data_IF_174371147109
#
_entry.id   IF_174371147109
#
_cell.length_a   1.000
_cell.length_b   1.000
_cell.length_c   1.000
_cell.angle_alpha   90.00
_cell.angle_beta   90.00
_cell.angle_gamma   90.00
#
_symmetry.space_group_name_H-M   'P 1'
#
loop_
_entity.id
_entity.type
_entity.pdbx_description
1 polymer ?
#
# COMPACT_ATOMS: atom_id res chain seq x y z
N UNK A 1 -8.14 -1.36 4.51
CA UNK A 1 -9.12 -1.71 5.40
C UNK A 1 -9.37 -2.97 5.09
N UNK A 2 -8.86 -3.81 4.88
CA UNK A 2 -9.71 -5.56 4.90
C UNK A 2 -8.58 -6.24 6.25
N UNK A 3 -7.71 -5.72 5.72
CA UNK A 3 -6.40 -6.18 6.96
C UNK A 3 -7.15 -6.34 8.31
N UNK A 4 -7.83 -4.83 8.88
CA UNK A 4 -8.25 -4.91 10.12
C UNK A 4 -9.53 -5.63 10.48
N UNK A 5 -10.25 -6.16 9.92
CA UNK A 5 -11.19 -6.83 9.82
C UNK A 5 -11.05 -8.20 11.49
N UNK A 6 -9.94 -8.95 10.92
CA UNK A 6 -9.92 -9.78 11.84
C UNK A 6 -9.80 -9.46 13.23
N UNK A 7 -9.22 -8.71 13.28
CA UNK A 7 -9.24 -7.84 14.73
C UNK A 7 -10.24 -7.02 14.99
N UNK A 8 -10.97 -6.29 14.24
CA UNK A 8 -12.11 -5.30 14.84
C UNK A 8 -13.30 -6.78 14.84
N UNK A 9 -13.19 -7.84 14.43
CA UNK A 9 -14.03 -9.04 14.86
C UNK A 9 -13.87 -9.49 16.23
N UNK A 10 -12.24 -9.69 16.54
CA UNK A 10 -11.81 -10.43 17.64
C UNK A 10 -12.20 -9.21 19.06
N UNK A 11 -12.07 -8.13 18.43
CA UNK A 11 -12.30 -6.80 19.78
C UNK A 11 -14.07 -6.70 20.28
N UNK A 12 -14.59 -6.98 18.89
CA UNK A 12 -16.16 -6.98 18.90
C UNK A 12 -17.04 -8.42 19.31
N UNK A 13 -15.87 -9.57 20.00
CA UNK A 13 -16.44 -10.96 20.11
C UNK A 13 -17.28 -11.53 19.02
N UNK A 14 -17.31 -11.32 17.72
CA UNK A 14 -18.13 -11.42 16.84
C UNK A 14 -19.45 -10.98 16.98
N UNK A 15 -20.19 -10.04 17.85
CA UNK A 15 -21.37 -9.92 17.78
C UNK A 15 -22.10 -8.71 17.30
N UNK A 16 -21.36 -7.53 16.61
CA UNK A 16 -21.19 -6.50 16.34
C UNK A 16 -20.76 -6.53 14.41
N UNK A 17 -21.82 -6.59 13.53
CA UNK A 17 -22.06 -6.41 12.48
C UNK A 17 -20.63 -5.13 12.16
N UNK A 18 -20.06 -5.94 11.33
CA UNK A 18 -19.01 -4.70 10.34
C UNK A 18 -19.10 -3.68 9.14
N UNK A 19 -19.51 -2.46 9.15
CA UNK A 19 -20.52 -1.76 7.94
C UNK A 19 -19.64 -1.17 7.38
N UNK A 20 -19.18 -0.65 6.15
CA UNK A 20 -18.69 0.14 5.28
C UNK A 20 -19.65 0.74 4.50
N UNK A 21 -20.01 1.98 4.86
CA UNK A 21 -21.13 2.73 4.33
C UNK A 21 -20.82 3.85 3.23
N UNK A 22 -19.90 4.19 3.00
CA UNK A 22 -19.17 5.57 1.84
C UNK A 22 -18.13 4.86 1.24
N UNK A 23 -17.99 5.39 -0.14
CA UNK A 23 -16.81 5.45 -0.73
C UNK A 23 -16.75 6.66 -1.64
N UNK A 24 -15.50 7.31 -1.48
CA UNK A 24 -15.64 8.65 -1.71
C UNK A 24 -14.21 8.52 -1.44
N UNK A 25 -13.48 9.96 -1.89
CA UNK A 25 -12.28 10.50 -1.70
C UNK A 25 -11.98 11.59 -2.13
N UNK A 26 -10.93 12.19 -2.01
CA UNK A 26 -10.60 13.85 -1.37
C UNK A 26 -11.16 14.87 -2.80
N UNK A 27 -11.18 14.31 -4.14
CA UNK A 27 -10.94 14.58 -5.68
C UNK A 27 -13.14 14.52 -5.24
N UNK A 28 -13.88 13.73 -5.04
CA UNK A 28 -15.03 13.32 -5.03
C UNK A 28 -15.65 11.98 -4.09
N UNK A 29 -16.76 12.70 -3.72
CA UNK A 29 -17.87 11.01 -2.78
C UNK A 29 -18.33 10.82 -4.00
N UNK A 30 -18.04 9.55 -4.48
CA UNK A 30 -18.49 8.35 -5.18
C UNK A 30 -20.05 7.58 -5.35
N UNK A 31 -19.88 6.82 -4.37
CA UNK A 31 -21.08 6.04 -3.66
C UNK A 31 -21.31 5.67 -2.16
N UNK A 32 -22.21 5.11 -1.90
CA UNK A 32 -22.78 4.17 -0.55
C UNK A 32 -23.09 3.37 -0.72
N UNK A 33 -22.71 2.35 -0.16
CA UNK A 33 -23.47 1.09 0.06
C UNK A 33 -24.81 0.80 0.73
N UNK A 34 -25.68 0.09 0.13
CA UNK A 34 -27.16 0.04 -0.01
C UNK A 34 -27.49 -0.71 0.78
N UNK A 35 -26.54 -1.88 1.31
CA UNK A 35 -27.06 -3.20 2.16
C UNK A 35 -25.81 -3.07 2.68
N UNK A 36 -25.81 -2.60 3.75
CA UNK A 36 -24.73 -2.26 4.63
C UNK A 36 -24.57 -3.49 5.57
N UNK A 37 -25.90 -3.98 6.19
CA UNK A 37 -26.01 -5.24 7.07
C UNK A 37 -25.99 -6.21 6.04
N UNK A 38 -26.17 -6.24 4.48
CA UNK A 38 -26.41 -7.83 4.33
C UNK A 38 -25.07 -8.59 3.42
N UNK A 39 -24.11 -7.99 3.71
CA UNK A 39 -22.97 -8.95 3.33
C UNK A 39 -22.19 -9.13 4.43
N UNK A 40 -22.57 -10.56 4.83
CA UNK A 40 -22.04 -11.02 6.31
C UNK A 40 -20.16 -10.40 6.37
N UNK A 41 -19.26 -10.55 5.30
CA UNK A 41 -18.07 -10.29 5.29
C UNK A 41 -18.15 -8.70 4.66
N UNK A 42 -17.29 -7.82 5.45
CA UNK A 42 -17.02 -5.98 5.17
C UNK A 42 -15.97 -6.48 3.49
N UNK A 43 -15.24 -7.40 3.51
CA UNK A 43 -14.61 -7.60 1.74
C UNK A 43 -15.35 -7.85 1.58
N UNK A 44 -16.55 -7.86 1.29
CA UNK A 44 -17.50 -8.02 -0.34
C UNK A 44 -18.55 -6.61 -0.77
N UNK A 45 -17.92 -6.09 0.41
CA UNK A 45 -19.19 -4.55 0.17
C UNK A 45 -19.22 -4.01 -1.39
N UNK A 46 -20.30 -4.06 -1.62
CA UNK A 46 -20.49 -3.08 -2.53
C UNK A 46 -21.34 -1.73 -2.95
N UNK A 47 -20.89 -0.67 -3.62
CA UNK A 47 -21.26 0.19 -3.24
C UNK A 47 -21.67 1.01 -4.82
N UNK A 48 -22.87 1.59 -4.55
CA UNK A 48 -23.47 2.20 -5.58
C UNK A 48 -22.90 3.34 -5.97
N UNK A 49 -22.86 3.97 -7.31
CA UNK A 49 -22.52 5.25 -7.40
C UNK A 49 -24.16 6.22 -7.89
N UNK A 50 -23.23 7.21 -7.18
CA UNK A 50 -24.09 7.69 -6.81
C UNK A 50 -24.00 9.55 -8.23
N UNK A 51 -25.45 9.08 -9.03
CA UNK A 51 -25.13 9.84 -10.41
C UNK A 51 -24.86 11.00 -10.50
N UNK A 52 -25.76 11.81 -9.55
CA UNK A 52 -25.60 13.24 -9.33
C UNK A 52 -24.19 14.09 -8.89
N UNK A 53 -23.21 13.29 -8.39
CA UNK A 53 -22.26 13.47 -7.82
C UNK A 53 -21.23 13.87 -8.20
N UNK A 54 -21.00 13.07 -9.88
CA UNK A 54 -20.07 13.68 -11.01
C UNK A 54 -20.79 13.16 -12.28
N UNK A 55 -19.50 13.09 -13.04
CA UNK A 55 -19.63 12.60 -14.60
C UNK A 55 -18.49 11.51 -14.34
N UNK A 56 -19.18 10.19 -14.67
CA UNK A 56 -18.17 9.16 -14.63
C UNK A 56 -18.23 8.32 -15.95
N UNK A 57 -16.62 7.68 -15.79
CA UNK A 57 -16.51 6.96 -17.33
C UNK A 57 -15.11 5.82 -16.54
N UNK A 58 -15.36 4.80 -17.13
CA UNK A 58 -14.65 3.54 -16.84
C UNK A 58 -13.85 3.57 -18.41
N UNK A 59 -12.77 3.17 -17.55
CA UNK A 59 -11.24 2.48 -18.38
C UNK A 59 -10.95 0.96 -18.27
N UNK A 60 -11.32 0.27 -18.67
CA UNK A 60 -11.33 -1.57 -19.08
C UNK A 60 -9.50 -1.83 -18.53
N UNK A 61 -9.16 -2.75 -17.57
CA UNK A 61 -8.09 -2.55 -16.99
C UNK A 61 -7.28 -3.10 -18.30
N UNK A 62 -7.69 -4.33 -18.66
CA UNK A 62 -6.70 -4.63 -19.75
C UNK A 62 -6.04 -4.30 -20.91
N UNK A 63 -6.64 -2.75 -21.36
CA UNK A 63 -5.97 -1.82 -21.79
C UNK A 63 -5.70 -0.39 -21.19
N UNK A 64 -5.25 -0.56 -19.84
CA UNK A 64 -5.09 1.00 -19.06
C UNK A 64 -3.63 1.39 -19.47
N UNK A 65 -2.75 0.69 -19.94
CA UNK A 65 -1.45 1.00 -20.41
C UNK A 65 -1.05 0.97 -21.48
N UNK A 66 -1.88 1.08 -22.56
CA UNK A 66 -1.80 1.58 -23.77
C UNK A 66 -2.10 2.93 -24.17
N UNK A 67 -1.39 3.52 -25.05
CA UNK A 67 -1.47 5.03 -25.45
C UNK A 67 -2.74 5.59 -26.25
N UNK A 68 -3.65 4.52 -26.26
CA UNK A 68 -5.27 4.85 -26.91
C UNK A 68 -6.14 4.58 -26.16
N UNK A 69 -5.85 4.31 -24.40
CA UNK A 69 -6.49 4.47 -23.56
C UNK A 69 -7.27 5.70 -23.23
N UNK A 70 -7.67 6.36 -23.54
CA UNK A 70 -8.67 8.29 -23.98
C UNK A 70 -9.41 7.82 -25.10
N UNK A 71 -8.85 6.61 -25.96
CA UNK A 71 -10.33 6.69 -27.23
C UNK A 71 -11.44 5.02 -26.49
N UNK A 72 -11.01 4.62 -25.52
CA UNK A 72 -11.86 3.74 -25.10
C UNK A 72 -12.48 3.76 -23.72
N UNK A 73 -12.99 5.20 -23.23
CA UNK A 73 -13.60 5.13 -22.09
C UNK A 73 -15.01 4.86 -22.38
N UNK A 74 -15.27 3.83 -21.50
CA UNK A 74 -16.45 2.80 -21.58
C UNK A 74 -17.34 4.02 -20.77
N UNK A 75 -18.92 4.43 -21.07
CA UNK A 75 -20.01 5.26 -20.32
C UNK A 75 -20.30 4.47 -19.43
N UNK A 76 -21.07 4.67 -17.83
CA UNK A 76 -22.32 3.89 -17.27
C UNK A 76 -22.76 2.83 -17.82
N UNK A 77 -23.56 2.92 -19.56
CA UNK A 77 -24.46 2.62 -19.89
C UNK A 77 -23.55 1.50 -20.36
N UNK A 78 -22.19 1.06 -20.67
CA UNK A 78 -22.04 -0.26 -21.31
C UNK A 78 -21.03 -1.26 -20.65
N UNK A 79 -21.17 -0.72 -19.12
CA UNK A 79 -19.86 -1.55 -18.37
C UNK A 79 -20.72 -3.38 -18.15
N UNK A 80 -20.09 -3.51 -18.64
CA UNK A 80 -20.17 -5.20 -18.14
C UNK A 80 -19.63 -5.48 -16.74
N UNK A 81 -20.74 -6.47 -16.50
CA UNK A 81 -20.69 -7.37 -15.26
C UNK A 81 -19.60 -8.12 -15.18
N UNK A 82 -18.64 -8.41 -13.93
CA UNK A 82 -17.56 -8.57 -13.73
C UNK A 82 -16.60 -8.37 -14.03
N UNK A 83 -16.30 -7.86 -15.10
CA UNK A 83 -15.30 -7.09 -15.31
C UNK A 83 -14.53 -5.89 -14.47
N UNK A 84 -13.47 -5.38 -14.64
CA UNK A 84 -12.30 -4.33 -14.38
C UNK A 84 -12.11 -3.33 -14.64
N UNK A 85 -12.38 -2.58 -13.95
CA UNK A 85 -12.58 -0.82 -14.57
C UNK A 85 -11.62 -0.24 -13.79
N UNK A 86 -10.39 0.87 -14.30
CA UNK A 86 -10.13 1.89 -13.55
C UNK A 86 -11.61 3.30 -13.72
N UNK A 87 -11.34 3.77 -12.70
CA UNK A 87 -12.49 4.95 -12.55
C UNK A 87 -11.92 6.19 -12.66
N UNK A 88 -12.68 6.85 -14.01
CA UNK A 88 -11.95 7.97 -14.31
C UNK A 88 -13.25 9.01 -13.71
N UNK A 89 -13.03 9.99 -13.44
CA UNK A 89 -14.15 11.13 -12.95
C UNK A 89 -14.04 12.82 -13.72
N UNK A 90 -15.20 13.19 -13.98
CA UNK A 90 -15.15 14.90 -14.09
C UNK A 90 -15.99 15.44 -12.83
N UNK A 91 -15.17 16.35 -12.11
CA UNK A 91 -15.73 16.63 -10.74
C UNK A 91 -16.47 18.40 -11.31
N UNK A 92 -17.24 18.69 -10.50
CA UNK A 92 -18.11 20.10 -10.81
C UNK A 92 -16.65 21.16 -10.32
N UNK A 93 -15.48 20.71 -9.22
CA UNK A 93 -14.28 21.22 -8.73
C UNK A 93 -13.16 21.47 -10.25
N UNK A 94 -13.88 21.00 -11.50
CA UNK A 94 -13.01 21.25 -12.92
C UNK A 94 -11.67 20.22 -12.71
N UNK A 95 -12.03 19.05 -12.27
CA UNK A 95 -11.23 17.65 -12.41
C UNK A 95 -11.62 17.40 -14.23
N UNK A 96 -11.37 17.25 -15.37
CA UNK A 96 -11.97 16.51 -16.14
C UNK A 96 -11.17 15.60 -16.63
N UNK A 97 -11.95 14.42 -16.63
CA UNK A 97 -11.68 13.34 -17.28
C UNK A 97 -10.19 12.67 -16.36
N UNK A 98 -10.40 12.66 -15.13
CA UNK A 98 -9.20 12.56 -14.07
C UNK A 98 -9.30 11.57 -14.08
N UNK A 99 -8.13 10.69 -13.82
CA UNK A 99 -8.23 9.08 -13.42
C UNK A 99 -7.62 9.14 -11.76
N UNK A 100 -8.83 8.38 -11.47
CA UNK A 100 -8.72 8.45 -10.13
C UNK A 100 -7.53 7.11 -9.35
N UNK A 101 -7.34 6.28 -10.53
CA UNK A 101 -6.02 5.08 -10.12
C UNK A 101 -7.11 4.13 -9.07
N UNK A 102 -8.22 4.18 -8.79
CA UNK A 102 -9.31 3.09 -8.12
C UNK A 102 -9.54 2.04 -9.08
N UNK A 103 -8.91 0.99 -9.26
CA UNK A 103 -9.62 -0.35 -9.54
C UNK A 103 -10.99 -1.27 -8.80
N UNK A 104 -11.80 -0.82 -9.94
CA UNK A 104 -13.29 -1.43 -9.88
C UNK A 104 -13.83 -2.43 -10.58
N UNK A 105 -14.41 -3.46 -10.13
CA UNK A 105 -15.32 -4.60 -10.20
C UNK A 105 -16.49 -4.44 -10.14
N UNK A 106 -17.64 -4.26 -11.92
CA UNK A 106 -18.58 -4.24 -11.72
C UNK A 106 -19.32 -5.29 -10.87
N UNK A 107 -20.09 -5.30 -9.82
CA UNK A 107 -20.98 -6.07 -8.75
C UNK A 107 -22.36 -6.62 -9.81
N UNK A 108 -23.08 -5.71 -10.21
CA UNK A 108 -24.07 -5.35 -10.41
C UNK A 108 -25.08 -4.09 -10.88
N UNK A 109 -26.66 -4.21 -10.92
CA UNK A 109 -26.99 -3.27 -10.76
C UNK A 109 -27.99 -2.77 -9.83
N UNK A 110 -28.31 -1.77 -9.27
CA UNK A 110 -29.23 -1.34 -8.74
C UNK A 110 -30.23 -0.29 -9.25
N UNK A 111 -31.15 -1.03 -9.78
CA UNK A 111 -32.31 -0.58 -10.70
C UNK A 111 -31.32 0.37 -11.89
N UNK A 112 -31.19 1.22 -12.25
CA UNK A 112 -30.01 1.63 -13.65
C UNK A 112 -28.69 1.84 -13.30
N UNK A 113 -28.82 2.41 -11.59
CA UNK A 113 -27.61 2.84 -11.30
C UNK A 113 -26.34 1.77 -10.92
N UNK A 114 -24.89 1.45 -10.96
CA UNK A 114 -23.95 0.79 -11.29
C UNK A 114 -23.58 0.63 -9.86
N UNK A 115 -23.67 -0.89 -9.90
CA UNK A 115 -22.76 -1.23 -8.15
C UNK A 115 -21.76 -1.87 -8.62
N UNK A 116 -20.35 -1.64 -7.77
CA UNK A 116 -19.32 -1.95 -7.75
C UNK A 116 -18.62 -1.85 -6.77
N UNK A 117 -17.98 -3.10 -6.83
CA UNK A 117 -16.68 -3.76 -5.76
C UNK A 117 -15.05 -2.96 -5.69
N UNK A 118 -14.37 -2.20 -5.04
CA UNK A 118 -14.00 -2.04 -4.89
C UNK A 118 -12.70 -2.90 -4.67
N UNK A 119 -11.64 -3.24 -5.46
CA UNK A 119 -10.27 -4.36 -5.87
C UNK A 119 -9.06 -3.94 -5.15
N UNK A 120 -8.59 -2.67 -5.44
CA UNK A 120 -7.42 -1.95 -5.04
C UNK A 120 -7.14 0.07 -6.04
N UNK A 121 -6.55 0.12 -5.22
CA UNK A 121 -5.78 1.65 -6.11
C UNK A 121 -4.85 0.99 -6.58
N UNK A 122 -4.39 1.52 -8.02
CA UNK A 122 -2.88 1.04 -9.06
C UNK A 122 -1.81 2.25 -8.14
N UNK A 123 -0.71 1.39 -7.91
CA UNK A 123 1.15 1.92 -7.62
C UNK A 123 0.54 2.32 -6.12
N UNK A 124 -0.27 1.62 -5.40
CA UNK A 124 -0.17 1.17 -4.14
C UNK A 124 0.61 -0.43 -3.38
N UNK A 125 1.32 -0.31 -2.90
CA UNK A 125 2.02 -1.48 -2.24
C UNK A 125 1.76 -1.41 -0.98
N UNK A 126 1.69 -0.72 -0.12
CA UNK A 126 1.74 -0.75 1.69
C UNK A 126 1.00 0.69 1.25
N UNK A 127 0.06 0.26 2.63
CA UNK A 127 -1.31 1.47 3.17
C UNK A 127 -1.30 0.73 4.68
N UNK A 128 -0.99 1.65 5.87
CA UNK A 128 -1.41 1.17 7.02
C UNK A 128 -2.66 2.05 7.50
N UNK A 129 -2.99 2.89 6.99
CA UNK A 129 -4.22 4.12 7.61
C UNK A 129 -4.30 4.75 5.99
N UNK A 130 -3.79 6.30 6.03
CA UNK A 130 -4.59 6.90 4.82
C UNK A 130 -3.12 7.24 3.83
N UNK A 131 -1.79 6.76 4.09
CA UNK A 131 -0.73 6.75 3.67
C UNK A 131 -0.66 5.58 2.46
N UNK A 132 0.10 5.76 1.45
CA UNK A 132 -0.10 5.31 0.28
C UNK A 132 1.43 4.90 0.09
N UNK A 133 2.57 4.32 0.31
CA UNK A 133 3.74 3.95 -0.33
C UNK A 133 3.64 3.08 -1.81
N UNK A 134 4.15 3.95 -2.92
CA UNK A 134 4.02 3.23 -4.34
C UNK A 134 5.50 2.56 -4.30
N UNK A 135 5.90 1.78 -5.41
CA UNK A 135 6.70 1.40 -5.76
C UNK A 135 8.40 1.78 -6.17
N UNK A 136 8.01 3.24 -6.19
CA UNK A 136 9.44 4.06 -6.57
C UNK A 136 9.78 5.07 -5.77
N UNK A 137 8.79 4.82 -4.34
CA UNK A 137 8.99 5.00 -2.74
C UNK A 137 9.70 3.86 -2.18
N UNK A 138 9.16 2.90 -2.34
CA UNK A 138 9.87 1.62 -2.03
C UNK A 138 11.56 1.31 -2.12
N UNK A 139 11.58 1.70 -3.46
CA UNK A 139 12.78 1.59 -4.23
C UNK A 139 13.93 2.77 -4.02
N UNK A 140 13.20 4.26 -3.61
CA UNK A 140 14.22 4.94 -3.35
C UNK A 140 14.30 4.64 -1.52
N UNK A 141 13.77 4.53 -0.78
CA UNK A 141 13.74 3.46 0.16
C UNK A 141 14.35 2.41 0.46
N UNK A 142 14.53 1.51 -0.64
CA UNK A 142 15.72 0.56 -0.37
C UNK A 142 17.27 1.02 -1.20
N UNK A 143 17.28 1.81 -2.06
CA UNK A 143 18.32 2.93 -2.82
C UNK A 143 19.18 3.55 -1.15
N UNK A 144 18.48 4.11 -0.58
CA UNK A 144 18.76 4.80 1.07
C UNK A 144 19.87 3.97 1.86
N UNK A 145 18.78 2.61 2.02
CA UNK A 145 19.39 1.37 2.80
C UNK A 145 20.76 0.84 2.40
N UNK A 146 20.86 0.67 0.94
CA UNK A 146 21.84 0.05 0.16
C UNK A 146 23.21 1.16 0.05
N UNK A 147 22.76 2.16 0.27
CA UNK A 147 23.70 3.42 0.44
C UNK A 147 24.82 3.14 2.03
N UNK A 148 24.13 2.55 2.76
CA UNK A 148 24.89 2.46 3.82
C UNK A 148 25.65 1.34 4.16
N UNK A 149 25.32 0.14 3.01
CA UNK A 149 26.24 -1.24 3.32
C UNK A 149 27.11 -0.89 2.01
N UNK A 150 27.51 0.65 1.36
CA UNK A 150 28.81 0.77 0.77
C UNK A 150 29.41 1.63 0.98
N UNK A 151 29.12 2.25 1.93
CA UNK A 151 29.82 3.74 2.26
C UNK A 151 30.43 3.20 4.18
N UNK A 152 32.10 3.25 3.67
CA UNK A 152 32.66 2.93 4.63
C UNK A 152 32.45 4.03 5.91
N UNK A 153 32.99 3.80 7.04
CA UNK A 153 32.76 5.05 7.78
C UNK A 153 33.38 6.03 7.59
N UNK A 154 32.76 7.34 7.01
CA UNK A 154 34.26 8.04 6.87
C UNK A 154 34.38 8.91 7.91
N UNK A 155 35.68 9.68 8.06
CA UNK A 155 36.53 10.01 9.15
C UNK A 155 35.60 11.18 9.85
N UNK A 156 34.58 11.13 10.79
CA UNK A 156 34.44 12.34 11.83
C UNK A 156 33.77 11.89 12.98
N UNK A 157 35.25 11.10 13.43
CA UNK A 157 35.29 11.27 14.69
C UNK A 157 36.70 11.72 15.12
N UNK A 158 36.75 12.84 15.74
CA UNK A 158 38.49 13.44 15.89
C UNK A 158 38.78 12.74 17.18
N UNK A 159 39.93 12.32 16.77
CA UNK A 159 41.48 11.62 17.52
C UNK A 159 40.81 11.46 18.93
N UNK A 160 41.03 10.11 19.07
CA UNK A 160 41.42 9.88 20.60
C UNK A 160 42.26 8.26 20.38
N UNK A 161 43.74 8.28 20.12
CA UNK A 161 44.65 7.60 19.88
C UNK A 161 44.73 6.52 20.54
N UNK A 162 45.10 5.52 20.22
CA UNK A 162 45.65 4.36 20.55
C UNK A 162 45.19 3.01 20.34
N UNK A 163 45.48 2.26 19.72
CA UNK A 163 45.26 0.68 19.11
C UNK A 163 44.30 -0.34 19.53
N UNK A 164 43.24 0.07 18.68
CA UNK A 164 41.42 -0.42 18.77
C UNK A 164 40.83 -0.57 17.53
N UNK A 165 40.50 -2.34 17.41
CA UNK A 165 39.69 -2.49 16.03
C UNK A 165 38.43 -1.17 16.51
N UNK A 166 38.29 -0.76 15.51
CA UNK A 166 36.50 0.19 15.57
C UNK A 166 35.44 -1.05 15.14
N UNK A 167 34.98 -1.41 16.66
CA UNK A 167 33.84 -2.17 16.95
C UNK A 167 32.91 -1.16 16.67
N UNK A 168 32.32 -1.30 15.40
CA UNK A 168 30.92 -0.41 15.23
C UNK A 168 29.90 -1.14 15.69
N UNK A 169 29.02 -0.80 16.72
CA UNK A 169 28.26 -1.85 17.40
C UNK A 169 27.16 -1.63 15.87
N UNK A 170 26.64 -2.48 15.86
CA UNK A 170 25.63 -2.34 14.35
C UNK A 170 24.22 -2.33 14.80
N UNK A 171 23.95 -1.98 16.48
CA UNK A 171 22.61 -1.56 16.49
C UNK A 171 22.46 0.22 16.01
N UNK A 172 23.72 0.84 16.22
CA UNK A 172 23.27 1.91 15.68
C UNK A 172 23.27 2.12 14.42
N UNK A 173 24.14 1.58 13.25
CA UNK A 173 23.75 1.75 11.75
C UNK A 173 22.65 1.25 11.28
N UNK A 174 21.75 0.27 11.98
CA UNK A 174 20.71 -0.28 11.55
C UNK A 174 19.14 0.94 11.82
N UNK A 175 19.41 1.23 13.15
CA UNK A 175 19.17 2.72 13.38
C UNK A 175 19.07 3.76 12.39
N UNK A 176 20.08 3.98 12.24
CA UNK A 176 20.06 5.38 11.06
C UNK A 176 19.46 5.11 9.91
N UNK A 177 19.66 3.59 9.60
CA UNK A 177 19.03 3.10 8.20
C UNK A 177 17.45 3.56 8.48
N UNK A 178 16.60 2.96 9.47
CA UNK A 178 15.80 3.13 9.56
C UNK A 178 15.10 4.35 9.48
N UNK A 179 16.37 5.74 10.40
CA UNK A 179 15.31 6.95 10.19
C UNK A 179 15.00 7.39 8.56
N UNK A 180 16.34 7.10 8.32
CA UNK A 180 16.71 7.72 6.56
C UNK A 180 15.84 7.13 5.70
N UNK A 181 15.25 5.66 6.14
CA UNK A 181 14.36 4.62 5.29
C UNK A 181 12.87 5.36 5.70
N UNK A 182 12.50 6.32 7.06
CA UNK A 182 11.13 6.77 7.30
C UNK A 182 11.02 8.27 6.67
N UNK A 183 12.12 8.80 6.68
CA UNK A 183 12.52 10.70 6.23
C UNK A 183 12.03 10.16 4.20
N UNK A 184 12.53 8.57 3.56
CA UNK A 184 12.72 8.72 2.45
C UNK A 184 11.02 8.67 1.88
N UNK A 185 10.32 8.26 3.07
CA UNK A 185 8.68 7.94 2.73
C UNK A 185 7.95 9.32 2.57
N UNK A 186 6.79 9.44 1.70
CA UNK A 186 6.04 9.90 1.97
C UNK A 186 5.48 11.12 3.48
N UNK A 187 4.94 12.32 2.73
CA UNK A 187 4.67 13.26 4.25
C UNK A 187 3.59 12.30 4.53
N UNK A 188 2.60 11.83 4.50
CA UNK A 188 1.63 11.09 4.90
C UNK A 188 1.90 10.08 5.93
N UNK A 189 3.23 9.29 5.34
CA UNK A 189 3.84 8.65 6.13
C UNK A 189 4.10 9.21 7.58
N UNK A 190 4.58 10.31 7.62
CA UNK A 190 5.18 10.90 8.46
C UNK A 190 4.10 11.75 8.98
N UNK A 191 3.68 11.97 8.41
CA UNK A 191 2.12 12.78 9.75
C UNK A 191 1.62 11.35 10.58
N UNK A 192 1.67 10.60 9.71
CA UNK A 192 0.77 9.34 10.85
C UNK A 192 1.99 8.85 11.75
N UNK A 193 3.07 8.62 11.59
CA UNK A 193 4.06 8.53 12.47
C UNK A 193 4.23 9.60 13.93
N UNK A 194 4.26 10.73 13.52
CA UNK A 194 4.24 11.63 14.42
C UNK A 194 3.18 12.91 15.03
N UNK A 195 2.86 13.01 13.56
CA UNK A 195 1.39 13.78 14.17
C UNK A 195 0.38 13.31 14.72
N UNK A 196 -0.16 12.22 14.25
CA UNK A 196 -1.41 11.17 14.67
C UNK A 196 -0.96 10.26 15.43
N UNK A 197 0.18 9.65 14.97
CA UNK A 197 0.57 8.22 15.65
C UNK A 197 -0.12 7.10 15.15
N UNK A 198 -0.88 7.13 14.14
CA UNK A 198 -1.57 5.95 13.60
C UNK A 198 -0.66 5.15 12.99
N UNK A 199 0.81 5.59 12.68
CA UNK A 199 1.78 4.57 12.21
C UNK A 199 2.65 4.04 13.11
N UNK A 200 3.23 3.06 13.21
CA UNK A 200 4.06 2.44 14.10
C UNK A 200 5.55 3.04 13.72
N UNK A 201 6.61 2.23 14.49
CA UNK A 201 8.24 2.85 14.21
C UNK A 201 8.79 1.65 12.90
N UNK A 202 8.94 1.88 11.96
CA UNK A 202 9.47 1.12 10.57
C UNK A 202 10.21 0.30 11.26
N UNK A 203 10.26 -1.46 11.08
CA UNK A 203 11.22 -2.23 11.36
C UNK A 203 11.91 -2.95 10.58
N UNK A 204 12.90 -3.29 10.55
CA UNK A 204 14.09 -3.90 9.72
C UNK A 204 14.02 -4.91 10.34
N UNK A 205 13.74 -6.16 9.86
CA UNK A 205 14.21 -7.96 10.07
C UNK A 205 14.97 -8.27 8.79
N UNK A 206 16.11 -8.76 9.54
CA UNK A 206 17.26 -9.16 8.54
C UNK A 206 17.19 -10.70 8.63
N UNK A 207 16.98 -11.21 7.72
CA UNK A 207 16.48 -12.83 7.35
C UNK A 207 17.76 -14.10 7.29
N UNK A 208 17.90 -14.95 7.65
CA UNK A 208 18.75 -16.18 7.25
C UNK A 208 19.16 -15.62 5.45
N UNK A 209 20.41 -15.91 4.90
CA UNK A 209 20.59 -15.59 3.52
C UNK A 209 20.20 -17.04 3.03
N UNK A 210 19.64 -17.26 1.80
CA UNK A 210 18.81 -18.28 1.19
C UNK A 210 17.59 -17.92 1.16
N UNK A 211 16.39 -16.98 2.23
CA UNK A 211 15.06 -17.14 2.52
C UNK A 211 14.34 -16.25 1.28
N UNK A 212 15.17 -15.29 0.37
CA UNK A 212 14.19 -15.01 -0.84
C UNK A 212 13.94 -16.22 -1.78
N UNK A 213 15.49 -17.14 -1.92
CA UNK A 213 15.07 -18.20 -2.60
C UNK A 213 14.08 -19.13 -2.04
N UNK A 214 14.10 -19.53 -1.06
CA UNK A 214 12.86 -20.66 -0.61
C UNK A 214 11.19 -19.26 -0.98
N UNK A 215 11.42 -18.30 -0.80
CA UNK A 215 10.32 -17.56 -1.08
C UNK A 215 9.87 -17.71 -2.35
N UNK A 216 10.72 -17.58 -3.39
CA UNK A 216 10.56 -17.99 -4.85
C UNK A 216 10.71 -19.04 -5.21
N UNK A 217 11.11 -20.11 -4.93
CA UNK A 217 10.44 -21.87 -4.78
C UNK A 217 9.33 -21.66 -4.22
N UNK A 218 8.34 -21.31 -3.56
CA UNK A 218 7.35 -21.25 -2.57
C UNK A 218 6.68 -20.34 -3.92
N UNK A 219 6.62 -19.65 -4.07
CA UNK A 219 5.74 -18.93 -5.06
C UNK A 219 5.93 -19.65 -6.35
N UNK A 220 6.41 -20.03 -6.87
CA UNK A 220 6.62 -20.64 -8.00
C UNK A 220 5.93 -22.29 -7.91
N UNK A 221 6.03 -22.78 -6.99
CA UNK A 221 5.24 -23.66 -6.53
C UNK A 221 3.81 -24.23 -6.23
N UNK A 222 3.59 -22.59 -5.06
CA UNK A 222 2.26 -22.62 -5.02
C UNK A 222 1.49 -21.48 -5.60
N UNK A 223 1.76 -21.10 -6.55
CA UNK A 223 0.95 -19.83 -7.61
C UNK A 223 1.11 -19.98 -8.52
N UNK A 224 1.98 -21.30 -8.92
CA UNK A 224 1.98 -21.65 -10.48
C UNK A 224 2.83 -20.19 -11.19
N UNK A 225 4.13 -19.67 -10.62
CA UNK A 225 4.42 -18.83 -11.36
C UNK A 225 5.99 -19.59 -12.34
N UNK A 226 5.79 -18.99 -13.67
CA UNK A 226 7.16 -20.02 -14.83
C UNK A 226 8.16 -19.39 -13.85
N UNK A 227 9.26 -20.43 -13.69
CA UNK A 227 10.54 -20.13 -13.47
C UNK A 227 11.74 -18.83 -13.99
N UNK A 228 11.59 -18.51 -14.89
CA UNK A 228 11.71 -17.81 -15.86
C UNK A 228 11.53 -16.26 -15.86
N UNK A 229 10.44 -16.30 -15.36
CA UNK A 229 9.91 -14.71 -15.14
C UNK A 229 9.87 -14.13 -14.11
N UNK A 230 10.23 -15.22 -13.01
CA UNK A 230 10.00 -14.64 -11.88
C UNK A 230 10.83 -13.51 -10.89
N UNK A 231 10.41 -12.44 -10.29
CA UNK A 231 10.82 -11.32 -9.83
C UNK A 231 10.27 -11.71 -8.49
N UNK A 232 11.28 -11.23 -7.08
CA UNK A 232 10.73 -11.68 -5.92
C UNK A 232 9.70 -10.52 -5.15
N UNK A 233 8.51 -10.18 -5.46
CA UNK A 233 7.79 -9.27 -5.32
C UNK A 233 8.04 -8.46 -3.65
N UNK A 234 7.84 -7.32 -3.75
CA UNK A 234 8.83 -6.01 -2.80
C UNK A 234 7.84 -6.15 -2.20
N UNK A 235 6.86 -6.71 -2.01
CA UNK A 235 5.56 -7.13 -0.86
C UNK A 235 4.77 -8.21 -0.78
N UNK A 236 5.12 -8.98 0.41
CA UNK A 236 4.79 -10.24 0.47
C UNK A 236 4.00 -10.02 1.71
N UNK A 237 2.77 -11.42 1.35
CA UNK A 237 1.39 -11.28 2.39
C UNK A 237 1.90 -12.79 3.24
N UNK A 238 3.40 -13.92 2.95
CA UNK A 238 3.54 -14.75 3.01
C UNK A 238 4.88 -13.86 4.83
N UNK A 239 3.54 -14.16 5.76
CA UNK A 239 4.58 -13.10 6.57
C UNK A 239 5.60 -14.38 7.87
N UNK A 240 4.63 -15.28 7.96
CA UNK A 240 4.97 -16.42 8.51
C UNK A 240 6.21 -17.51 8.45
N UNK A 241 6.64 -17.43 6.82
CA UNK A 241 7.76 -18.07 6.31
C UNK A 241 8.80 -17.03 6.73
N UNK A 242 8.60 -15.36 6.63
CA UNK A 242 9.66 -14.38 6.96
C UNK A 242 9.90 -14.52 7.86
N UNK A 243 9.00 -15.05 9.12
CA UNK A 243 8.90 -14.39 10.27
C UNK A 243 10.13 -16.02 10.90
N UNK A 244 9.62 -17.33 10.11
CA UNK A 244 10.14 -18.10 10.57
C UNK A 244 11.82 -18.54 10.78
N UNK A 245 12.91 -17.25 9.40
CA UNK A 245 13.89 -17.00 9.11
C UNK A 245 14.67 -15.92 9.79
N UNK A 246 13.89 -15.10 10.63
CA UNK A 246 14.42 -13.69 11.00
C UNK A 246 15.83 -14.41 12.38
N UNK A 247 16.89 -13.48 11.93
CA UNK A 247 17.55 -13.30 12.63
C UNK A 247 18.09 -12.63 13.70
N UNK A 248 17.81 -11.04 13.30
CA UNK A 248 17.47 -9.88 14.25
C UNK A 248 16.17 -9.11 13.98
N UNK A 249 16.02 -7.68 15.15
CA UNK A 249 14.85 -7.07 14.71
C UNK A 249 15.57 -5.73 15.19
N UNK A 250 15.27 -4.63 14.39
CA UNK A 250 15.74 -3.21 14.78
C UNK A 250 14.40 -2.36 14.23
N UNK A 251 13.96 -1.71 15.59
CA UNK A 251 12.96 -0.63 15.15
C UNK A 251 13.94 0.98 16.07
N UNK A 252 13.10 1.73 15.88
CA UNK A 252 13.52 2.98 15.82
C UNK A 252 12.54 3.90 16.57
N UNK A 253 12.44 3.56 17.69
CA UNK A 253 11.18 4.23 18.99
C UNK A 253 11.59 5.65 18.85
N UNK A 254 12.56 6.29 18.38
CA UNK A 254 12.23 8.13 18.38
C UNK A 254 12.62 8.20 17.27
N UNK A 255 11.32 9.22 16.37
CA UNK A 255 12.12 9.83 15.61
C UNK A 255 11.71 11.50 15.70
N UNK A 256 12.78 11.74 15.98
CA UNK A 256 13.20 13.31 16.38
C UNK A 256 13.37 14.21 15.30
N UNK A 257 12.20 14.88 14.44
CA UNK A 257 12.03 15.51 13.28
C UNK A 257 12.29 16.41 13.15
N UNK A 258 13.17 17.24 13.40
CA UNK A 258 13.84 18.68 12.74
C UNK A 258 12.96 19.37 11.87
N UNK A 259 12.39 17.96 10.73
CA UNK A 259 12.05 18.33 9.16
C UNK A 259 10.32 18.45 9.05
N UNK A 260 10.08 18.14 10.29
CA UNK A 260 8.54 19.13 10.31
C UNK A 260 8.21 20.05 10.48
N UNK A 261 9.05 21.38 10.90
CA UNK A 261 9.18 22.34 10.36
C UNK A 261 8.60 22.69 9.04
N UNK A 262 7.99 22.72 8.83
CA UNK A 262 7.37 24.01 7.36
C UNK A 262 5.77 25.11 7.60
#
# INVERSE_FOLDING_TARGET
MTQYVPALRYYSGGGISIMSTVYGSSECYFGLNLQPMSGGDAAEASYTIMPNMAYFEFLPTDVADDATAASQLVERARVESGREYELVVTTYGGLYRYRVGDVLRVSGFHNAALEFRFLRRRNVLLSVDVERTDEAELQRVGRAARAWRTTPPGPTAAAGTTSTGVVVDGGDVLGRCCLEMEEALSYSYREGRVGTGSIGALEIRVVRPGTFEEVADYAVVSRGASVGKYKVPRCVAIVELLDSRVVSSHLLWHWDSAALRF
#
